data_IF_716966474769
#
_entry.id   IF_716966474769
#
_cell.length_a   1.000
_cell.length_b   1.000
_cell.length_c   1.000
_cell.angle_alpha   90.00
_cell.angle_beta   90.00
_cell.angle_gamma   90.00
#
_symmetry.space_group_name_H-M   'P 1'
#
loop_
_entity.id
_entity.type
_entity.pdbx_description
1 polymer ?
#
# COMPACT_ATOMS: atom_id res chain seq x y z
N UNK A 1 8.48 -11.00 -20.75
CA UNK A 1 8.77 -10.04 -19.86
C UNK A 1 7.90 -9.91 -18.71
N UNK A 2 7.32 -9.44 -19.64
CA UNK A 2 5.43 -8.92 -18.54
C UNK A 2 5.11 -9.76 -17.86
N UNK A 3 4.94 -10.80 -18.13
CA UNK A 3 4.28 -12.32 -17.45
C UNK A 3 4.98 -12.83 -16.49
N UNK A 4 6.18 -12.75 -16.45
CA UNK A 4 7.56 -13.47 -15.36
C UNK A 4 8.45 -12.19 -14.79
N UNK A 5 7.23 -11.38 -13.50
CA UNK A 5 7.79 -10.80 -13.02
C UNK A 5 9.36 -10.36 -12.09
N UNK A 6 9.90 -11.72 -12.37
CA UNK A 6 10.64 -12.00 -10.92
C UNK A 6 12.02 -12.86 -11.84
N UNK A 7 13.54 -12.22 -11.56
CA UNK A 7 14.32 -12.98 -12.26
C UNK A 7 14.28 -14.49 -12.24
N UNK A 8 13.70 -15.25 -11.12
CA UNK A 8 14.01 -16.17 -10.67
C UNK A 8 12.48 -16.76 -12.12
N UNK A 9 11.74 -16.05 -12.18
CA UNK A 9 10.59 -16.70 -13.29
C UNK A 9 10.76 -16.56 -14.52
N UNK A 10 11.73 -15.81 -14.66
CA UNK A 10 12.29 -15.17 -16.19
C UNK A 10 13.43 -16.71 -16.35
N UNK A 11 13.96 -16.95 -15.45
CA UNK A 11 15.34 -18.01 -15.57
C UNK A 11 14.36 -19.50 -15.70
N UNK A 12 13.60 -19.78 -14.88
CA UNK A 12 12.52 -21.14 -14.93
C UNK A 12 12.10 -20.89 -16.65
N UNK A 13 10.88 -19.93 -16.74
CA UNK A 13 10.46 -19.79 -18.42
C UNK A 13 11.69 -20.14 -19.50
N UNK A 14 12.99 -19.52 -19.21
CA UNK A 14 13.54 -19.91 -20.44
C UNK A 14 14.08 -21.16 -20.29
N UNK A 15 14.42 -22.18 -19.18
CA UNK A 15 14.73 -23.01 -18.40
C UNK A 15 13.73 -24.02 -19.48
N UNK A 16 12.69 -24.13 -18.96
CA UNK A 16 11.35 -24.82 -19.68
C UNK A 16 11.14 -24.46 -21.28
N UNK A 17 11.79 -23.45 -22.25
CA UNK A 17 11.74 -23.53 -23.64
C UNK A 17 12.54 -24.46 -23.88
N UNK A 18 13.72 -24.14 -23.09
CA UNK A 18 15.04 -24.70 -24.06
C UNK A 18 15.13 -26.18 -23.55
N UNK A 19 14.63 -26.46 -23.13
CA UNK A 19 14.53 -28.38 -22.25
C UNK A 19 13.36 -29.33 -22.65
N UNK A 20 12.11 -27.70 -23.27
CA UNK A 20 10.86 -28.59 -23.48
C UNK A 20 10.47 -29.70 -22.35
N UNK A 21 10.89 -29.43 -21.29
CA UNK A 21 9.80 -30.24 -20.23
C UNK A 21 8.93 -29.13 -19.23
N UNK A 22 7.56 -29.28 -19.96
CA UNK A 22 6.50 -28.79 -18.69
C UNK A 22 6.58 -29.03 -17.61
N UNK A 23 7.72 -29.10 -16.42
CA UNK A 23 7.48 -29.07 -15.45
C UNK A 23 6.02 -28.29 -14.98
N UNK A 24 5.01 -29.04 -14.89
CA UNK A 24 4.27 -28.90 -14.52
C UNK A 24 4.09 -28.80 -13.04
N UNK A 25 4.94 -27.99 -12.36
CA UNK A 25 5.01 -27.17 -10.85
C UNK A 25 3.31 -27.16 -10.35
N UNK A 26 2.93 -28.65 -10.24
CA UNK A 26 1.43 -28.72 -9.37
C UNK A 26 1.82 -28.22 -8.00
N UNK A 27 1.35 -27.05 -7.92
CA UNK A 27 1.70 -26.43 -6.43
C UNK A 27 0.94 -27.79 -5.81
N UNK A 28 1.31 -28.69 -4.97
CA UNK A 28 1.01 -29.50 -4.17
C UNK A 28 -0.08 -28.68 -3.58
N UNK A 29 -1.22 -27.79 -3.51
CA UNK A 29 -2.21 -27.71 -1.87
C UNK A 29 -1.41 -28.66 -1.13
N UNK A 30 -1.41 -28.41 -0.30
CA UNK A 30 -1.38 -28.81 1.08
C UNK A 30 -2.97 -29.10 1.22
N UNK A 31 -3.51 -30.20 1.26
CA UNK A 31 -4.72 -30.53 2.24
C UNK A 31 -4.65 -29.28 3.26
N UNK A 32 -5.71 -28.17 3.08
CA UNK A 32 -5.73 -27.37 4.40
C UNK A 32 -6.63 -28.15 5.54
N UNK A 33 -5.55 -28.54 6.31
CA UNK A 33 -6.36 -29.02 7.58
C UNK A 33 -7.24 -28.05 8.07
N UNK A 34 -8.74 -28.05 7.41
CA UNK A 34 -9.99 -27.17 7.97
C UNK A 34 -9.66 -27.10 9.86
N UNK A 35 -9.45 -27.76 10.17
CA UNK A 35 -9.39 -28.06 12.05
C UNK A 35 -8.29 -27.47 12.75
N UNK A 36 -7.27 -27.30 11.66
CA UNK A 36 -5.95 -26.46 12.17
C UNK A 36 -6.43 -25.05 12.99
N UNK A 37 -5.71 -24.69 13.84
CA UNK A 37 -6.37 -22.93 14.51
C UNK A 37 -5.36 -21.94 13.70
N UNK A 38 -6.47 -21.13 13.61
CA UNK A 38 -5.66 -19.89 12.84
C UNK A 38 -5.40 -19.18 13.44
N UNK A 39 -3.56 -18.40 13.49
CA UNK A 39 -3.38 -17.51 14.60
C UNK A 39 -3.12 -16.51 14.04
N UNK A 40 -3.45 -15.21 14.46
CA UNK A 40 -2.94 -13.79 14.01
C UNK A 40 -2.01 -13.67 14.97
N UNK A 41 -0.87 -13.01 13.94
CA UNK A 41 0.46 -13.11 14.95
C UNK A 41 0.74 -11.84 14.60
N UNK A 42 0.11 -10.86 14.32
CA UNK A 42 0.23 -9.22 13.99
C UNK A 42 -0.41 -8.52 13.35
N UNK A 43 -1.18 -7.15 13.88
CA UNK A 43 -1.93 -6.09 13.05
C UNK A 43 -0.78 -5.13 13.08
N UNK A 44 -1.28 -4.35 12.20
CA UNK A 44 -0.87 -2.68 11.56
C UNK A 44 -1.33 -1.76 11.06
N UNK A 45 -1.52 -1.11 11.09
CA UNK A 45 -2.22 0.04 10.38
C UNK A 45 -2.18 1.64 10.81
N UNK A 46 -2.33 2.84 9.78
CA UNK A 46 -2.55 4.07 10.16
C UNK A 46 -3.72 4.48 9.99
N UNK A 47 -4.02 5.56 11.08
CA UNK A 47 -6.20 5.42 10.68
C UNK A 47 -5.40 7.32 11.39
N UNK A 48 -6.95 7.61 10.13
CA UNK A 48 -7.14 9.25 11.07
C UNK A 48 -7.28 9.62 11.99
N UNK A 49 -7.26 10.67 12.61
CA UNK A 49 -6.99 11.06 13.95
C UNK A 49 -5.88 11.38 14.48
N UNK A 50 -4.50 11.19 13.79
CA UNK A 50 -3.26 10.97 14.42
C UNK A 50 -2.94 9.53 14.81
N UNK A 51 -3.82 8.73 14.53
CA UNK A 51 -3.67 7.33 15.04
C UNK A 51 -2.62 6.82 13.94
N UNK A 52 -1.43 6.76 14.60
CA UNK A 52 -0.55 6.10 14.21
C UNK A 52 -0.08 4.66 14.28
N UNK A 53 -0.57 4.12 15.50
CA UNK A 53 -0.52 3.37 15.65
C UNK A 53 -1.78 2.12 16.56
N UNK A 54 -1.89 1.00 16.67
CA UNK A 54 -2.87 0.79 17.55
C UNK A 54 -3.39 0.87 19.01
N UNK A 55 -2.50 1.79 19.48
CA UNK A 55 -2.67 2.18 20.92
C UNK A 55 -3.20 3.42 21.15
N UNK A 56 -2.85 4.17 20.18
CA UNK A 56 -3.49 5.34 19.90
C UNK A 56 -4.48 5.99 19.13
N UNK A 57 -5.34 4.72 18.37
CA UNK A 57 -6.72 4.41 17.73
C UNK A 57 -7.59 3.80 19.17
N UNK A 58 -7.07 2.75 19.64
CA UNK A 58 -7.91 2.43 20.45
C UNK A 58 -8.13 3.24 22.23
N UNK A 59 -7.26 4.33 22.37
CA UNK A 59 -7.47 5.63 23.11
C UNK A 59 -8.35 6.82 22.28
N UNK A 60 -8.24 6.58 21.32
CA UNK A 60 -9.76 7.48 20.53
C UNK A 60 -10.73 6.90 20.57
N UNK A 61 -10.78 5.87 20.01
CA UNK A 61 -12.08 4.90 20.08
C UNK A 61 -13.03 5.15 21.62
N UNK A 62 -11.86 4.75 23.31
CA UNK A 62 -12.02 5.01 24.13
C UNK A 62 -12.80 6.39 24.50
N UNK A 63 -12.07 7.56 23.81
CA UNK A 63 -12.57 8.79 24.23
C UNK A 63 -14.19 9.18 23.63
N UNK A 64 -14.83 8.30 22.44
CA UNK A 64 -15.59 8.92 21.99
C UNK A 64 -15.13 10.06 20.67
N UNK A 65 -14.02 9.76 20.43
CA UNK A 65 -13.07 11.18 19.97
C UNK A 65 -13.37 10.81 18.06
N UNK A 66 -13.54 12.16 17.66
CA UNK A 66 -13.34 11.97 16.39
C UNK A 66 -12.26 12.28 15.35
N UNK A 67 -12.34 11.40 14.61
CA UNK A 67 -10.96 11.12 13.62
C UNK A 67 -10.95 12.32 12.20
N UNK A 68 -11.81 13.14 12.12
CA UNK A 68 -12.27 13.66 10.74
C UNK A 68 -11.56 15.42 11.60
N UNK A 69 -10.81 15.79 10.30
CA UNK A 69 -10.56 16.82 10.30
C UNK A 69 -10.31 17.84 9.12
N UNK A 70 -10.26 18.98 9.08
CA UNK A 70 -10.03 19.71 7.94
C UNK A 70 -8.64 19.60 7.18
N UNK A 71 -9.03 19.27 6.08
CA UNK A 71 -8.24 19.44 4.68
C UNK A 71 -6.31 19.89 5.42
N UNK A 72 -5.67 19.01 5.58
CA UNK A 72 -4.30 20.12 5.58
C UNK A 72 -3.66 20.38 3.79
N UNK A 73 -3.44 21.95 4.72
CA UNK A 73 -2.28 22.94 3.64
C UNK A 73 -1.83 21.66 3.11
N UNK A 74 -0.85 20.87 2.95
CA UNK A 74 0.05 19.94 2.48
C UNK A 74 -0.81 19.04 1.65
N UNK A 75 -1.80 18.83 1.41
CA UNK A 75 -2.65 17.72 0.55
C UNK A 75 -3.29 18.63 -0.25
N UNK A 76 -3.96 19.47 -0.72
CA UNK A 76 -4.08 20.52 -1.19
C UNK A 76 -5.11 21.66 -0.54
N UNK A 77 -5.37 22.65 -1.64
CA UNK A 77 -5.49 24.34 -1.48
C UNK A 77 -7.05 24.17 -2.15
N UNK A 78 -8.38 23.70 -1.08
CA UNK A 78 -9.81 23.81 -1.41
C UNK A 78 -10.02 24.39 -2.67
N UNK A 79 -9.72 25.90 -2.11
CA UNK A 79 -10.22 27.01 -3.10
C UNK A 79 -10.06 27.11 -4.34
N UNK A 80 -8.42 25.91 -5.06
CA UNK A 80 -8.02 26.02 -6.22
C UNK A 80 -8.63 24.63 -6.75
N UNK A 81 -9.58 24.00 -6.23
CA UNK A 81 -9.45 23.05 -6.50
C UNK A 81 -11.42 22.35 -6.83
N UNK A 82 -12.05 23.68 -6.16
CA UNK A 82 -13.42 23.51 -6.13
C UNK A 82 -13.94 24.47 -6.31
N UNK A 83 -14.99 25.53 -6.92
CA UNK A 83 -15.34 26.77 -6.48
C UNK A 83 -16.15 26.47 -5.17
N UNK A 84 -15.93 26.33 -4.61
CA UNK A 84 -16.67 26.26 -3.33
C UNK A 84 -17.84 27.08 -2.22
N UNK A 85 -18.24 28.36 -3.39
CA UNK A 85 -19.65 29.21 -3.14
C UNK A 85 -20.36 28.92 -4.18
N UNK A 86 -20.42 28.13 -5.17
CA UNK A 86 -21.41 27.11 -5.95
C UNK A 86 -21.88 25.85 -5.00
N UNK A 87 -21.24 26.05 -3.82
CA UNK A 87 -21.60 24.76 -3.25
C UNK A 87 -22.90 25.26 -2.34
N UNK A 88 -23.62 24.11 -2.14
CA UNK A 88 -24.70 24.29 -1.07
C UNK A 88 -23.92 23.82 0.40
N UNK A 89 -24.42 24.89 1.53
CA UNK A 89 -23.84 24.87 3.06
C UNK A 89 -23.34 23.36 3.61
N UNK A 90 -24.13 22.33 3.53
CA UNK A 90 -23.80 20.65 3.33
C UNK A 90 -22.87 20.44 3.20
N UNK A 91 -22.86 20.98 1.54
CA UNK A 91 -21.74 20.61 0.73
C UNK A 91 -20.25 21.28 1.19
N UNK A 92 -19.89 22.31 1.68
CA UNK A 92 -19.26 23.39 1.91
C UNK A 92 -18.24 22.59 2.88
N UNK A 93 -19.16 22.10 3.95
CA UNK A 93 -19.00 21.82 5.15
C UNK A 93 -18.49 20.21 4.43
N UNK A 94 -18.35 19.12 4.42
CA UNK A 94 -18.25 18.05 3.33
C UNK A 94 -17.19 17.93 2.88
N UNK A 95 -16.71 19.22 1.99
CA UNK A 95 -15.44 19.20 1.31
C UNK A 95 -13.98 19.69 2.03
N UNK A 96 -14.76 20.19 3.00
CA UNK A 96 -13.50 20.88 3.84
C UNK A 96 -13.10 20.08 5.03
N UNK A 97 -13.71 18.82 5.31
CA UNK A 97 -13.31 18.34 6.19
C UNK A 97 -13.09 16.67 5.93
N UNK A 98 -12.38 15.42 6.40
CA UNK A 98 -12.26 14.43 6.12
C UNK A 98 -11.45 13.58 6.69
N UNK A 99 -11.22 12.41 6.70
CA UNK A 99 -10.19 11.27 7.43
C UNK A 99 -8.66 11.52 6.60
N UNK A 100 -7.90 12.25 7.52
CA UNK A 100 -6.68 12.13 6.86
C UNK A 100 -5.18 11.23 7.77
N UNK A 101 -4.58 10.37 7.36
CA UNK A 101 -3.90 9.82 7.96
C UNK A 101 -2.35 10.52 7.74
N UNK A 102 -1.76 11.09 8.71
CA UNK A 102 -0.72 11.49 9.20
C UNK A 102 0.68 11.14 8.46
N UNK A 103 1.23 11.77 7.88
CA UNK A 103 2.72 11.21 7.40
C UNK A 103 2.76 10.34 5.93
N UNK A 104 1.61 9.98 5.66
CA UNK A 104 1.12 9.39 4.25
C UNK A 104 1.92 9.80 3.26
N UNK A 105 2.27 11.03 3.02
CA UNK A 105 3.71 11.51 2.01
C UNK A 105 4.87 11.13 2.71
N UNK A 106 5.11 10.59 3.65
CA UNK A 106 6.72 9.89 3.62
C UNK A 106 6.95 8.68 3.43
N UNK A 107 8.38 8.92 3.35
CA UNK A 107 8.47 7.32 3.16
C UNK A 107 10.05 7.69 2.85
N UNK A 108 10.56 6.25 3.25
CA UNK A 108 11.96 5.78 3.33
C UNK A 108 12.40 5.01 1.70
N UNK A 109 12.34 5.69 0.83
CA UNK A 109 12.49 4.70 -0.55
C UNK A 109 13.80 4.05 -0.35
N UNK A 110 14.89 4.58 0.43
CA UNK A 110 16.20 4.09 0.56
C UNK A 110 16.30 2.21 1.41
N UNK A 111 15.19 2.44 2.13
CA UNK A 111 14.98 0.96 2.56
C UNK A 111 14.64 0.38 1.71
N UNK A 112 13.83 0.43 1.14
CA UNK A 112 13.39 -0.44 -0.07
C UNK A 112 13.99 -0.48 -1.38
N UNK A 113 15.19 -0.06 -1.26
CA UNK A 113 16.35 0.07 -2.58
C UNK A 113 15.31 0.77 -3.81
N UNK A 114 14.39 1.63 -4.00
CA UNK A 114 13.55 2.37 -4.45
C UNK A 114 13.92 3.52 -4.22
N UNK A 115 14.32 4.13 -6.35
CA UNK A 115 14.78 5.18 -6.40
C UNK A 115 13.83 6.67 -5.85
N UNK A 116 14.47 7.67 -5.12
CA UNK A 116 13.48 8.76 -5.13
C UNK A 116 12.38 8.96 -6.58
N UNK A 117 13.00 9.04 -7.65
CA UNK A 117 11.96 9.39 -8.94
C UNK A 117 11.08 8.39 -8.73
N UNK A 118 11.27 6.62 -8.86
CA UNK A 118 9.99 5.96 -9.05
C UNK A 118 9.35 5.94 -7.50
N UNK A 119 10.07 6.77 -5.94
CA UNK A 119 9.06 6.60 -5.16
C UNK A 119 8.21 7.98 -4.90
N UNK A 120 8.33 8.95 -5.70
CA UNK A 120 7.51 10.16 -6.19
C UNK A 120 6.42 9.62 -7.02
N UNK A 121 6.62 8.83 -8.45
CA UNK A 121 5.30 8.43 -8.74
C UNK A 121 4.48 7.17 -8.43
N UNK A 122 5.08 6.60 -7.30
CA UNK A 122 4.05 5.42 -6.43
C UNK A 122 3.04 6.19 -5.79
N UNK A 123 1.68 5.30 -5.87
CA UNK A 123 0.69 5.90 -5.16
C UNK A 123 1.33 5.71 -3.75
N UNK A 124 0.72 6.50 -3.11
CA UNK A 124 1.06 7.02 -1.31
C UNK A 124 0.33 5.28 -0.78
N UNK A 125 -0.96 4.85 -1.20
CA UNK A 125 -0.93 3.45 -1.03
C UNK A 125 -0.34 2.11 -1.08
N UNK A 126 0.56 2.10 -2.48
CA UNK A 126 1.42 1.45 -2.15
C UNK A 126 2.38 1.33 -1.36
N UNK A 127 3.22 2.49 -1.16
CA UNK A 127 4.44 3.00 0.05
C UNK A 127 3.77 2.76 1.16
N UNK A 128 2.88 3.52 1.84
CA UNK A 128 1.93 2.71 3.10
C UNK A 128 1.81 0.76 2.69
N UNK A 129 1.89 0.68 1.91
CA UNK A 129 1.52 -1.06 1.88
C UNK A 129 2.77 -2.03 2.07
N UNK A 130 3.78 -1.18 1.63
CA UNK A 130 5.27 -1.71 2.25
C UNK A 130 5.99 -1.06 3.36
N UNK A 131 5.76 -0.04 3.56
CA UNK A 131 6.12 0.03 5.17
C UNK A 131 5.12 -0.91 6.12
N UNK A 132 4.03 -0.94 6.20
CA UNK A 132 3.06 -1.72 7.27
C UNK A 132 3.50 -3.06 7.15
N UNK A 133 3.60 -3.45 5.88
CA UNK A 133 4.17 -4.70 5.53
C UNK A 133 4.87 -5.12 5.76
N UNK A 134 6.09 -4.40 5.48
CA UNK A 134 7.39 -4.78 6.41
C UNK A 134 7.10 -4.80 8.07
N UNK A 135 6.62 -3.95 8.38
CA UNK A 135 7.05 -3.71 9.85
C UNK A 135 5.87 -4.57 10.36
N UNK A 136 4.63 -4.90 9.73
CA UNK A 136 4.15 -6.65 10.07
C UNK A 136 4.62 -7.47 10.64
N UNK A 137 5.69 -8.27 9.26
CA UNK A 137 6.56 -9.46 9.21
C UNK A 137 7.33 -8.99 10.43
N UNK A 138 8.21 -8.00 11.03
CA UNK A 138 9.32 -7.38 11.46
C UNK A 138 8.34 -8.12 12.73
N UNK A 139 7.45 -7.21 13.24
CA UNK A 139 6.53 -7.33 14.89
C UNK A 139 6.44 -9.02 15.13
N UNK A 140 5.60 -9.34 13.63
CA UNK A 140 5.62 -10.53 14.26
C UNK A 140 6.64 -11.79 13.94
N UNK A 141 8.13 -11.37 14.10
CA UNK A 141 9.59 -12.09 14.28
C UNK A 141 10.08 -12.67 12.95
N UNK A 142 9.21 -12.29 11.82
CA UNK A 142 9.54 -12.61 10.68
C UNK A 142 10.82 -12.52 9.88
N UNK A 143 11.45 -12.95 9.96
CA UNK A 143 12.86 -11.80 9.21
C UNK A 143 12.95 -12.51 7.79
N UNK A 144 13.54 -12.05 6.92
CA UNK A 144 13.76 -11.79 5.46
C UNK A 144 14.23 -13.67 4.99
N UNK A 145 15.23 -13.89 6.23
CA UNK A 145 16.06 -15.30 5.43
C UNK A 145 14.91 -16.20 5.57
N UNK A 146 13.60 -15.96 6.98
CA UNK A 146 12.92 -17.25 7.55
C UNK A 146 11.57 -17.25 6.24
N UNK A 147 11.57 -15.92 5.60
CA UNK A 147 10.59 -15.97 4.16
C UNK A 147 11.02 -16.51 3.29
N UNK A 148 12.32 -16.38 2.64
CA UNK A 148 12.73 -16.80 1.47
C UNK A 148 12.65 -17.99 1.24
N UNK A 149 12.00 -18.46 0.38
CA UNK A 149 11.82 -20.17 -0.18
C UNK A 149 10.72 -20.77 0.96
N UNK A 150 9.83 -20.03 1.98
CA UNK A 150 8.77 -20.14 2.27
C UNK A 150 7.69 -20.66 1.21
N UNK A 151 6.77 -21.10 1.77
CA UNK A 151 4.88 -21.25 1.35
C UNK A 151 4.37 -20.01 1.68
N UNK A 152 4.55 -18.66 1.52
CA UNK A 152 3.69 -17.88 1.84
C UNK A 152 3.53 -16.62 1.03
N UNK A 153 1.65 -16.80 1.27
CA UNK A 153 0.67 -16.51 0.58
C UNK A 153 0.49 -14.72 0.58
N UNK A 154 0.68 -13.69 -0.51
CA UNK A 154 0.35 -12.21 0.30
C UNK A 154 -0.60 -11.81 -0.71
N UNK A 155 -1.91 -11.04 0.18
CA UNK A 155 -3.18 -10.62 -0.44
C UNK A 155 -2.93 -9.77 -0.16
N UNK A 156 -3.08 -8.84 -1.30
CA UNK A 156 -3.03 -7.21 -1.45
C UNK A 156 -4.74 -6.44 -1.84
N UNK A 157 -5.14 -5.48 -1.48
CA UNK A 157 -5.99 -4.66 -1.79
C UNK A 157 -5.71 -3.28 -1.84
N UNK A 158 -5.58 -2.94 -2.96
CA UNK A 158 -5.61 -1.63 -3.33
C UNK A 158 -7.22 -0.82 -4.08
N UNK A 159 -7.51 0.23 -3.39
CA UNK A 159 -8.75 0.51 -4.36
C UNK A 159 -8.08 2.17 -4.97
N UNK A 160 -8.71 2.13 -6.41
CA UNK A 160 -8.60 3.15 -7.50
C UNK A 160 -7.33 3.63 -7.21
N UNK A 161 -7.04 3.51 -8.78
CA UNK A 161 -5.84 4.44 -9.29
C UNK A 161 -6.20 6.06 -9.80
N UNK A 162 -6.40 6.18 -8.48
CA UNK A 162 -6.51 8.08 -8.86
C UNK A 162 -4.90 8.50 -8.86
N UNK A 163 -4.01 8.22 -7.80
CA UNK A 163 -2.71 9.29 -8.22
C UNK A 163 -2.36 9.50 -9.24
N UNK A 164 -2.68 8.97 -10.36
CA UNK A 164 -2.12 9.84 -11.52
C UNK A 164 -3.05 10.79 -12.33
N UNK A 165 -3.87 10.91 -11.70
CA UNK A 165 -5.15 11.59 -11.78
C UNK A 165 -4.62 13.24 -10.91
N UNK A 166 -4.20 12.49 -9.71
CA UNK A 166 -3.93 13.73 -8.75
C UNK A 166 -2.44 14.27 -9.08
N UNK A 167 -1.71 13.43 -9.66
CA UNK A 167 -0.72 13.92 -9.85
C UNK A 167 -0.35 14.86 -10.97
N UNK A 168 0.56 16.22 -10.74
CA UNK A 168 0.34 17.52 -11.25
C UNK A 168 1.39 16.75 -13.14
N UNK A 169 0.74 17.03 -14.20
CA UNK A 169 1.15 17.01 -15.75
C UNK A 169 2.60 16.52 -15.63
N UNK A 170 3.08 17.24 -15.25
CA UNK A 170 4.72 16.71 -15.20
C UNK A 170 5.22 14.99 -14.74
N UNK A 171 4.70 15.15 -13.81
CA UNK A 171 4.92 13.49 -13.33
C UNK A 171 4.37 12.78 -14.06
N UNK A 172 3.22 13.11 -14.55
CA UNK A 172 2.73 11.97 -15.09
C UNK A 172 3.40 11.21 -16.83
N UNK A 173 4.33 12.28 -17.38
CA UNK A 173 5.12 11.75 -18.03
C UNK A 173 6.21 10.86 -17.65
N UNK A 174 6.70 10.94 -16.70
CA UNK A 174 7.83 10.27 -15.97
C UNK A 174 7.39 8.39 -16.37
N UNK A 175 8.40 7.80 -16.77
CA UNK A 175 8.90 6.50 -17.20
C UNK A 175 8.28 5.65 -15.64
N UNK A 176 8.37 5.91 -14.75
CA UNK A 176 7.57 5.53 -13.44
C UNK A 176 5.92 5.47 -13.39
N UNK A 177 5.21 6.71 -14.43
CA UNK A 177 4.08 7.12 -14.49
C UNK A 177 3.12 5.47 -14.67
N UNK A 178 3.50 4.73 -15.30
CA UNK A 178 2.67 3.56 -15.46
C UNK A 178 2.53 2.49 -14.67
N UNK A 179 3.98 2.60 -13.69
CA UNK A 179 4.28 1.60 -12.79
C UNK A 179 3.77 2.05 -11.10
N UNK A 180 3.37 3.19 -11.36
CA UNK A 180 2.97 3.87 -9.96
C UNK A 180 1.24 3.80 -9.85
N UNK A 181 0.59 3.51 -10.46
CA UNK A 181 -0.91 3.47 -10.41
C UNK A 181 -1.48 2.21 -10.14
#
# INVERSE_FOLDING_TARGET
VFEQPTPRAVATHLLEQVTGVDEVVTAVRGAVDEAAPLALVGTLGRWPGGCGDEGARWQLLRACGDAMGSVPATRWTLELMVDVDSLSTAQQQSVRHGGFVVGADRFDSLAFGISAAEASAMDPQQRLLLELGYSALHVSSHRRVTLMGGDSGVFLGIERPDWGIAQPPSARTSVYAVTGD
#
